data_IF_856693977511
#
_entry.id   IF_856693977511
#
_cell.length_a   1.000
_cell.length_b   1.000
_cell.length_c   1.000
_cell.angle_alpha   90.00
_cell.angle_beta   90.00
_cell.angle_gamma   90.00
#
_symmetry.space_group_name_H-M   'P 1'
#
loop_
_entity.id
_entity.type
_entity.pdbx_description
1 polymer ?
#
# COMPACT_ATOMS: atom_id res chain seq x y z
N UNK A 1 29.36 11.51 64.20
CA UNK A 1 28.96 10.54 63.31
C UNK A 1 27.81 10.19 62.92
N UNK A 2 26.82 10.96 62.60
CA UNK A 2 25.03 10.91 62.09
C UNK A 2 25.01 12.13 60.90
N UNK A 3 26.26 12.48 60.96
CA UNK A 3 26.09 13.77 59.65
C UNK A 3 26.79 13.26 58.05
N UNK A 4 27.42 12.40 58.61
CA UNK A 4 28.17 11.81 57.35
C UNK A 4 27.00 10.37 56.49
N UNK A 5 26.27 10.38 57.34
CA UNK A 5 24.77 9.19 56.68
C UNK A 5 24.31 9.46 55.73
N UNK A 6 23.37 11.19 56.59
CA UNK A 6 22.18 11.76 55.72
C UNK A 6 23.06 12.36 54.46
N UNK A 7 24.42 12.77 54.39
CA UNK A 7 24.98 13.33 53.19
C UNK A 7 25.27 12.33 51.87
N UNK A 8 25.92 11.26 52.30
CA UNK A 8 25.70 10.27 51.58
C UNK A 8 24.40 9.51 50.87
N UNK A 9 23.42 9.59 51.92
CA UNK A 9 21.98 8.76 51.37
C UNK A 9 21.10 10.00 50.63
N UNK A 10 21.33 11.07 50.65
CA UNK A 10 21.20 12.30 49.48
C UNK A 10 22.08 12.23 48.17
N UNK A 11 23.08 11.88 48.73
CA UNK A 11 24.08 11.69 47.00
C UNK A 11 23.55 10.49 46.67
N UNK A 12 23.25 9.42 47.07
CA UNK A 12 22.78 8.06 46.58
C UNK A 12 21.43 8.64 45.86
N UNK A 13 20.22 9.32 46.95
CA UNK A 13 19.11 9.48 45.93
C UNK A 13 18.91 10.43 45.00
N UNK A 14 20.13 11.04 44.99
CA UNK A 14 20.41 12.13 43.36
C UNK A 14 21.12 11.46 42.74
N UNK A 15 22.02 10.51 42.51
CA UNK A 15 22.37 10.06 41.75
C UNK A 15 21.48 8.70 40.88
N UNK A 16 20.70 7.80 41.82
CA UNK A 16 19.66 7.45 41.67
C UNK A 16 17.95 8.08 40.61
N UNK A 17 18.47 9.57 40.84
CA UNK A 17 16.99 10.11 40.35
C UNK A 17 18.25 10.84 39.02
N UNK A 18 19.01 10.93 38.64
CA UNK A 18 19.83 11.12 37.68
C UNK A 18 19.67 10.14 36.25
N UNK A 19 20.20 8.82 36.42
CA UNK A 19 19.84 7.11 36.35
C UNK A 19 18.56 6.98 35.65
N UNK A 20 17.20 7.78 35.77
CA UNK A 20 16.11 7.38 35.36
C UNK A 20 15.52 8.95 34.45
N UNK A 21 16.74 9.53 33.92
CA UNK A 21 16.73 10.97 33.34
C UNK A 21 17.47 10.70 31.97
N UNK A 22 18.55 9.82 32.04
CA UNK A 22 19.11 9.59 31.20
C UNK A 22 18.92 8.32 30.21
N UNK A 23 17.71 8.11 30.03
CA UNK A 23 16.61 7.50 28.94
C UNK A 23 15.50 7.65 28.47
N UNK A 24 15.27 9.09 28.14
CA UNK A 24 14.87 9.78 26.76
C UNK A 24 15.80 9.99 26.04
N UNK A 25 16.35 8.81 25.44
CA UNK A 25 16.80 9.32 23.89
C UNK A 25 15.59 8.69 23.36
N UNK A 26 14.77 9.88 22.90
CA UNK A 26 13.71 9.54 21.76
C UNK A 26 14.24 8.28 20.64
N UNK A 27 14.55 7.03 20.78
CA UNK A 27 14.63 6.42 19.65
C UNK A 27 13.33 6.97 18.82
N UNK A 28 13.67 7.97 17.89
CA UNK A 28 13.11 7.66 16.27
C UNK A 28 14.17 6.32 16.43
N UNK A 29 12.32 5.41 16.67
CA UNK A 29 12.29 4.08 16.06
C UNK A 29 12.51 4.41 14.42
N UNK A 30 13.86 4.15 14.23
CA UNK A 30 13.67 3.40 12.22
C UNK A 30 12.44 3.09 12.18
N UNK A 31 11.17 3.73 11.44
CA UNK A 31 10.54 2.40 10.83
C UNK A 31 11.15 1.99 9.77
N UNK A 32 11.11 0.50 10.49
CA UNK A 32 11.55 -0.64 9.88
C UNK A 32 11.14 -0.68 7.98
N UNK A 33 10.08 0.19 7.80
CA UNK A 33 9.82 -0.10 6.76
C UNK A 33 9.03 1.17 6.14
N UNK A 34 9.58 1.98 4.94
CA UNK A 34 8.63 2.93 4.57
C UNK A 34 7.80 2.51 3.71
N UNK A 35 7.26 1.52 3.71
CA UNK A 35 6.15 0.94 2.28
C UNK A 35 4.89 1.60 2.73
N UNK A 36 4.21 2.02 2.31
CA UNK A 36 3.02 3.12 2.67
C UNK A 36 2.53 3.20 1.18
N UNK A 37 0.89 3.15 1.71
CA UNK A 37 -0.01 3.57 0.35
C UNK A 37 -1.06 4.35 1.07
N UNK A 38 -1.24 5.78 0.99
CA UNK A 38 -2.77 6.79 1.41
C UNK A 38 -3.09 6.55 0.64
N UNK A 39 -4.75 6.75 0.84
CA UNK A 39 -5.36 7.27 -0.09
C UNK A 39 -6.73 7.67 0.59
N UNK A 40 -7.44 8.25 -0.20
CA UNK A 40 -8.79 8.77 0.25
C UNK A 40 -10.01 8.14 -0.89
N UNK A 41 -10.71 7.63 -0.25
CA UNK A 41 -11.92 6.76 -1.07
C UNK A 41 -13.07 7.95 -0.48
N UNK A 42 -13.40 8.39 -1.83
CA UNK A 42 -14.49 9.56 -1.75
C UNK A 42 -14.91 10.17 0.11
N UNK A 43 -13.59 11.15 0.19
CA UNK A 43 -13.28 12.09 1.21
C UNK A 43 -13.15 11.30 2.36
N UNK A 44 -13.00 10.00 2.32
CA UNK A 44 -12.67 9.23 3.41
C UNK A 44 -11.27 8.38 3.65
N UNK A 45 -10.45 9.03 4.77
CA UNK A 45 -9.25 9.06 4.48
C UNK A 45 -8.94 6.34 4.77
N UNK A 46 -7.79 5.99 4.23
CA UNK A 46 -7.50 4.87 4.32
C UNK A 46 -6.06 4.74 4.26
N UNK A 47 -5.35 4.01 4.57
CA UNK A 47 -3.95 3.70 5.03
C UNK A 47 -3.87 1.82 4.87
N UNK A 48 -2.72 1.98 3.80
CA UNK A 48 -2.11 0.47 4.13
C UNK A 48 -0.21 0.97 4.43
N UNK A 49 -0.33 0.27 5.30
CA UNK A 49 1.37 0.39 5.69
C UNK A 49 1.75 -1.21 6.46
N UNK A 50 3.42 -1.18 5.75
CA UNK A 50 3.50 -2.55 6.51
C UNK A 50 3.88 -2.54 7.71
N UNK A 51 3.63 -3.70 8.76
CA UNK A 51 3.38 -3.80 10.49
C UNK A 51 5.27 -3.74 10.34
N UNK A 52 5.67 -3.22 11.13
CA UNK A 52 7.24 -3.52 11.72
C UNK A 52 7.30 -4.94 11.72
N UNK A 53 6.40 -5.87 12.45
CA UNK A 53 7.12 -6.97 12.17
C UNK A 53 5.90 -8.11 11.92
N UNK A 54 6.60 -9.09 10.48
CA UNK A 54 5.67 -9.33 10.08
C UNK A 54 6.32 -11.13 10.22
N UNK A 55 5.48 -12.36 10.20
CA UNK A 55 6.00 -13.67 10.20
C UNK A 55 6.86 -13.62 8.70
N UNK A 56 7.69 -14.74 9.19
CA UNK A 56 8.41 -15.25 7.92
C UNK A 56 7.35 -15.85 6.81
N UNK A 57 7.58 -15.25 5.86
CA UNK A 57 6.40 -15.87 4.32
C UNK A 57 5.73 -14.82 4.27
N UNK A 58 5.30 -14.14 5.28
CA UNK A 58 4.14 -13.19 5.10
C UNK A 58 4.19 -11.93 3.81
N UNK A 59 3.40 -12.28 2.89
CA UNK A 59 3.86 -10.94 1.55
C UNK A 59 3.26 -9.53 2.25
N UNK A 60 4.43 -8.54 1.74
CA UNK A 60 4.59 -7.26 2.54
C UNK A 60 3.41 -6.75 1.68
N UNK A 61 2.51 -5.14 1.80
CA UNK A 61 1.79 -5.05 1.64
C UNK A 61 1.90 -3.36 1.88
N UNK A 62 2.22 -2.04 1.01
CA UNK A 62 1.62 -2.07 -0.44
C UNK A 62 2.86 -2.48 -1.33
N UNK A 63 2.66 -3.39 -2.00
CA UNK A 63 3.53 -4.23 -2.79
C UNK A 63 3.17 -3.41 -4.24
N UNK A 64 4.47 -3.39 -4.60
CA UNK A 64 4.95 -2.87 -6.52
C UNK A 64 5.96 -4.06 -6.88
N UNK A 65 5.87 -4.57 -7.88
CA UNK A 65 6.09 -5.77 -8.67
C UNK A 65 6.21 -4.93 -10.25
N UNK A 66 7.84 -4.89 -10.53
CA UNK A 66 7.76 -4.51 -12.21
C UNK A 66 8.97 -6.34 -12.65
N UNK A 67 8.32 -6.58 -13.39
CA UNK A 67 8.65 -8.02 -14.10
C UNK A 67 8.95 -7.94 -15.84
N UNK A 68 10.03 -8.70 -15.73
CA UNK A 68 10.19 -9.28 -17.12
C UNK A 68 10.07 -10.68 -17.30
N UNK A 69 9.23 -11.23 -18.19
CA UNK A 69 9.00 -12.71 -18.57
C UNK A 69 9.86 -13.43 -20.01
N UNK A 70 11.00 -13.82 -19.81
CA UNK A 70 11.04 -14.46 -20.88
C UNK A 70 11.50 -16.23 -21.20
N UNK A 71 11.27 -16.52 -22.10
CA UNK A 71 12.02 -16.68 -23.43
C UNK A 71 11.49 -17.09 -24.71
N UNK A 72 10.03 -16.89 -24.72
CA UNK A 72 9.64 -16.67 -25.95
C UNK A 72 8.62 -15.32 -26.56
N UNK A 73 8.06 -13.98 -25.54
CA UNK A 73 7.41 -12.81 -25.83
C UNK A 73 8.34 -11.89 -25.33
N UNK A 74 9.15 -11.47 -24.99
CA UNK A 74 9.92 -10.21 -24.18
C UNK A 74 8.45 -9.53 -23.59
N UNK A 75 7.76 -10.34 -22.46
CA UNK A 75 6.46 -9.05 -21.84
C UNK A 75 6.96 -8.77 -20.52
N UNK A 76 6.54 -7.69 -20.28
CA UNK A 76 6.86 -6.37 -19.53
C UNK A 76 5.97 -6.27 -18.79
N UNK A 77 5.56 -6.17 -17.41
CA UNK A 77 4.48 -5.46 -16.57
C UNK A 77 4.93 -5.12 -15.49
N UNK A 78 4.45 -4.24 -14.88
CA UNK A 78 3.73 -3.78 -12.75
C UNK A 78 2.61 -4.64 -13.00
N UNK A 79 2.94 -4.70 -11.67
CA UNK A 79 1.24 -4.68 -10.61
C UNK A 79 2.03 -3.84 -9.51
N UNK A 80 0.67 -3.48 -9.20
CA UNK A 80 0.84 -2.71 -7.75
C UNK A 80 -0.28 -3.34 -6.62
N UNK A 81 -0.29 -4.09 -5.61
CA UNK A 81 -1.06 -4.69 -4.81
C UNK A 81 -1.29 -3.62 -3.41
N UNK A 82 -2.48 -3.39 -2.59
CA UNK A 82 -2.55 -2.85 -1.46
C UNK A 82 -3.87 -3.21 -1.17
N UNK A 83 -2.99 -3.07 0.70
CA UNK A 83 -5.04 -3.55 1.37
C UNK A 83 -5.19 -2.29 2.58
N UNK A 84 -5.57 -1.42 1.80
CA UNK A 84 -6.00 0.34 2.34
C UNK A 84 -6.80 -0.28 3.24
N UNK A 85 -6.37 -0.29 4.83
CA UNK A 85 -7.46 0.09 5.73
C UNK A 85 -7.92 1.47 6.31
N UNK A 86 -9.31 1.38 7.09
CA UNK A 86 -9.67 2.63 7.55
C UNK A 86 -8.80 3.34 8.57
N UNK A 87 -8.45 4.17 8.45
CA UNK A 87 -7.45 5.05 9.51
C UNK A 87 -8.53 5.12 10.54
N UNK A 88 -9.33 5.45 10.73
CA UNK A 88 -10.46 6.20 11.38
C UNK A 88 -11.65 4.61 11.44
N UNK A 89 -11.70 3.59 12.80
CA UNK A 89 -12.28 2.62 13.03
C UNK A 89 -14.07 3.23 13.42
N UNK A 90 -13.82 4.57 13.72
CA UNK A 90 -15.04 4.75 14.88
C UNK A 90 -16.39 5.48 13.76
N UNK A 91 -15.97 5.42 12.20
CA UNK A 91 -17.09 5.82 11.49
C UNK A 91 -18.05 4.35 10.94
N UNK A 92 -18.98 4.61 10.54
CA UNK A 92 -20.43 4.28 9.80
C UNK A 92 -20.34 3.79 8.45
N UNK A 93 -18.77 3.96 7.84
CA UNK A 93 -18.37 3.36 6.70
C UNK A 93 -18.15 2.07 6.04
N UNK A 94 -19.10 2.00 5.20
CA UNK A 94 -18.90 0.27 4.63
C UNK A 94 -18.48 -0.59 5.02
N UNK A 95 -17.04 -0.05 4.03
CA UNK A 95 -15.79 -0.76 3.91
C UNK A 95 -14.95 -0.47 4.83
N UNK A 96 -14.41 -1.53 5.91
CA UNK A 96 -13.15 -1.61 6.88
C UNK A 96 -11.62 -1.34 6.14
N UNK A 97 -11.77 -2.43 4.82
CA UNK A 97 -10.67 -2.63 4.12
C UNK A 97 -10.86 -2.67 2.93
N UNK A 98 -10.07 -2.11 1.81
CA UNK A 98 -10.29 -2.70 0.22
C UNK A 98 -9.08 -3.50 0.12
N UNK A 99 -8.88 -4.46 -0.79
CA UNK A 99 -8.06 -5.13 -1.38
C UNK A 99 -8.43 -4.42 -3.06
N UNK A 100 -6.96 -3.96 -3.20
CA UNK A 100 -6.80 -3.08 -4.88
C UNK A 100 -5.82 -3.41 -5.54
N UNK A 101 -5.88 -3.58 -6.70
CA UNK A 101 -4.71 -4.65 -7.62
C UNK A 101 -4.85 -3.67 -8.62
N UNK A 102 -3.34 -3.60 -9.46
CA UNK A 102 -3.45 -2.44 -10.47
C UNK A 102 -2.86 -3.80 -11.46
N UNK A 103 -2.68 -3.73 -12.73
CA UNK A 103 -1.93 -4.43 -13.62
C UNK A 103 -1.59 -3.21 -14.87
N UNK A 104 -0.34 -3.82 -15.27
CA UNK A 104 -0.08 -3.21 -16.32
C UNK A 104 0.73 -3.52 -17.10
N UNK A 105 0.59 -4.32 -18.52
CA UNK A 105 1.24 -4.21 -19.43
C UNK A 105 2.16 -3.19 -19.66
N UNK A 106 3.15 -3.56 -20.22
CA UNK A 106 4.71 -2.32 -20.75
C UNK A 106 4.90 -2.75 -22.23
N UNK A 107 4.79 -1.86 -22.63
CA UNK A 107 5.50 -1.75 -23.99
C UNK A 107 6.96 -0.97 -24.21
N UNK A 108 7.61 -1.05 -22.95
CA UNK A 108 8.79 -0.32 -23.21
C UNK A 108 9.17 -0.21 -21.74
N UNK A 109 10.28 0.25 -20.92
CA UNK A 109 10.95 0.45 -19.64
C UNK A 109 10.17 1.17 -18.69
N UNK A 110 9.94 1.12 -17.42
CA UNK A 110 9.24 1.50 -16.54
C UNK A 110 9.86 3.20 -16.23
N UNK A 111 8.66 4.40 -17.02
CA UNK A 111 8.97 5.76 -16.78
C UNK A 111 8.95 6.33 -15.93
N UNK A 112 9.77 7.79 -15.41
CA UNK A 112 9.05 8.20 -14.33
C UNK A 112 8.32 9.29 -15.31
N UNK A 113 7.25 10.09 -14.53
CA UNK A 113 6.14 10.92 -14.99
C UNK A 113 5.13 10.42 -16.24
N UNK A 114 5.39 9.04 -16.43
CA UNK A 114 4.68 8.50 -17.45
C UNK A 114 3.20 8.11 -16.92
N UNK A 115 1.86 8.43 -17.55
CA UNK A 115 0.82 8.68 -17.01
C UNK A 115 0.86 6.88 -17.40
N UNK A 116 0.38 5.56 -16.52
CA UNK A 116 -0.15 4.41 -17.07
C UNK A 116 -1.85 4.48 -16.75
N UNK A 117 -2.64 4.36 -17.99
CA UNK A 117 -3.81 4.61 -17.85
C UNK A 117 -4.31 3.24 -17.48
N UNK A 118 -5.43 3.00 -16.98
CA UNK A 118 -6.36 1.87 -16.70
C UNK A 118 -7.86 2.17 -17.88
N UNK A 119 -8.52 1.22 -17.74
CA UNK A 119 -9.75 0.44 -18.91
C UNK A 119 -10.58 -0.16 -18.25
N UNK A 120 -11.80 0.02 -17.90
CA UNK A 120 -12.72 -1.16 -17.85
C UNK A 120 -13.19 -1.32 -18.92
N UNK A 121 -13.72 -2.76 -19.03
CA UNK A 121 -14.14 -3.18 -20.14
C UNK A 121 -16.04 -2.68 -19.98
N UNK A 122 -16.68 -2.12 -20.84
CA UNK A 122 -17.60 -1.44 -20.83
C UNK A 122 -18.87 -2.98 -20.86
N UNK A 123 -19.78 -2.79 -19.76
CA UNK A 123 -20.68 -3.74 -19.00
C UNK A 123 -19.77 -4.90 -18.37
N UNK A 124 -18.89 -4.84 -17.72
CA UNK A 124 -18.18 -6.05 -17.14
C UNK A 124 -17.00 -5.08 -15.82
N UNK A 125 -18.21 -4.57 -14.84
CA UNK A 125 -17.72 -3.70 -13.72
C UNK A 125 -17.48 -4.84 -12.75
N UNK A 126 -18.22 -5.88 -12.92
CA UNK A 126 -18.03 -7.08 -11.99
C UNK A 126 -17.43 -8.25 -12.60
N UNK A 127 -16.48 -8.81 -11.92
CA UNK A 127 -16.24 -9.86 -12.56
C UNK A 127 -15.53 -10.77 -11.68
N UNK A 128 -15.79 -12.08 -11.79
CA UNK A 128 -15.20 -13.16 -10.78
C UNK A 128 -13.54 -13.35 -10.97
N UNK A 129 -12.51 -14.09 -10.27
CA UNK A 129 -11.19 -14.27 -10.46
C UNK A 129 -11.07 -14.98 -11.85
N UNK A 130 -11.49 -16.06 -12.28
CA UNK A 130 -11.13 -16.72 -13.33
C UNK A 130 -11.83 -15.55 -14.55
N UNK A 131 -12.48 -14.98 -14.84
CA UNK A 131 -13.09 -14.11 -16.04
C UNK A 131 -12.23 -12.79 -16.07
N UNK A 132 -11.35 -12.66 -15.52
CA UNK A 132 -11.11 -11.00 -15.26
C UNK A 132 -9.31 -11.79 -15.88
N UNK A 133 -9.26 -12.86 -15.12
CA UNK A 133 -8.07 -13.56 -15.91
C UNK A 133 -8.14 -13.70 -17.13
N UNK A 134 -8.81 -14.36 -17.59
CA UNK A 134 -8.95 -14.36 -19.47
C UNK A 134 -9.52 -13.00 -19.76
N UNK A 135 -10.01 -12.27 -19.52
CA UNK A 135 -10.24 -11.38 -19.98
C UNK A 135 -9.47 -9.60 -19.94
N UNK A 136 -8.47 -9.62 -19.39
CA UNK A 136 -7.51 -8.68 -19.20
C UNK A 136 -6.19 -9.54 -18.85
N UNK A 137 -5.60 -10.53 -18.10
CA UNK A 137 -4.53 -10.77 -18.24
C UNK A 137 -4.03 -11.60 -19.45
N UNK A 138 -4.34 -12.58 -20.50
CA UNK A 138 -4.61 -13.78 -21.55
C UNK A 138 -4.48 -12.28 -22.61
N UNK A 139 -5.04 -11.37 -22.49
CA UNK A 139 -5.49 -10.40 -23.49
C UNK A 139 -4.26 -9.24 -23.30
N UNK A 140 -3.55 -9.36 -22.35
CA UNK A 140 -2.68 -8.18 -22.08
C UNK A 140 -2.92 -6.81 -22.13
N UNK A 141 -4.42 -6.79 -21.02
CA UNK A 141 -5.05 -5.47 -20.88
C UNK A 141 -4.47 -4.79 -19.84
N UNK A 142 -4.80 -3.57 -19.99
CA UNK A 142 -4.25 -3.10 -18.13
C UNK A 142 -5.44 -3.01 -17.82
N UNK A 143 -5.32 -2.91 -16.17
CA UNK A 143 -6.50 -2.73 -15.19
C UNK A 143 -6.28 -2.38 -13.90
N UNK A 144 -7.38 -1.86 -13.55
CA UNK A 144 -7.87 -1.39 -11.89
C UNK A 144 -8.61 -2.25 -11.43
N UNK A 145 -8.81 -3.21 -10.19
CA UNK A 145 -9.86 -3.51 -9.10
C UNK A 145 -9.62 -3.54 -7.90
N UNK A 146 -10.55 -3.45 -7.63
CA UNK A 146 -11.00 -3.70 -5.53
C UNK A 146 -11.62 -4.41 -5.85
N UNK A 147 -11.97 -4.74 -3.87
CA UNK A 147 -12.79 -5.58 -3.52
C UNK A 147 -12.92 -5.27 -2.27
N UNK A 148 -13.74 -5.96 -1.64
CA UNK A 148 -13.66 -4.97 0.63
C UNK A 148 -13.89 -6.09 1.45
N UNK A 149 -13.79 -5.80 2.43
CA UNK A 149 -14.26 -6.48 3.47
C UNK A 149 -13.37 -8.18 3.08
N UNK A 150 -12.72 -8.37 2.39
CA UNK A 150 -12.03 -10.06 2.14
C UNK A 150 -13.20 -10.73 1.28
N UNK A 151 -13.76 -10.13 0.64
CA UNK A 151 -14.79 -10.65 -0.67
C UNK A 151 -13.94 -10.50 -1.78
N UNK A 152 -13.36 -11.72 -2.08
CA UNK A 152 -12.64 -11.72 -3.07
C UNK A 152 -13.26 -12.34 -4.82
N UNK A 153 -14.69 -12.39 -4.18
CA UNK A 153 -15.26 -12.92 -5.48
C UNK A 153 -15.70 -12.08 -6.28
N UNK A 154 -16.03 -10.72 -5.29
CA UNK A 154 -16.66 -9.53 -5.58
C UNK A 154 -15.83 -8.56 -6.53
N UNK A 155 -14.94 -8.69 -6.96
CA UNK A 155 -13.94 -7.68 -7.94
C UNK A 155 -14.53 -7.00 -8.64
N UNK A 156 -14.70 -5.53 -8.59
CA UNK A 156 -14.93 -4.57 -9.18
C UNK A 156 -14.03 -4.15 -10.12
N UNK A 157 -13.98 -3.53 -11.32
CA UNK A 157 -12.81 -3.11 -12.60
C UNK A 157 -13.60 -1.45 -12.64
N UNK A 158 -12.59 -0.60 -12.94
CA UNK A 158 -12.62 0.69 -13.00
C UNK A 158 -11.40 1.30 -13.75
N UNK A 159 -11.75 2.10 -14.25
CA UNK A 159 -10.83 3.78 -14.79
C UNK A 159 -10.12 4.48 -14.32
N UNK A 160 -8.74 4.21 -14.62
CA UNK A 160 -7.60 5.88 -14.00
C UNK A 160 -7.16 5.51 -14.63
N UNK A 161 -6.02 6.26 -13.28
CA UNK A 161 -4.16 6.05 -14.06
C UNK A 161 -3.44 6.27 -13.00
N UNK A 162 -2.09 5.38 -12.99
CA UNK A 162 -1.05 5.65 -12.55
C UNK A 162 0.36 6.52 -12.94
N UNK A 163 0.69 7.14 -11.87
CA UNK A 163 2.06 7.81 -11.82
C UNK A 163 3.22 7.93 -11.39
N UNK A 164 3.99 6.98 -12.07
CA UNK A 164 5.31 7.14 -10.84
C UNK A 164 6.63 8.40 -11.20
N UNK A 165 6.61 9.04 -10.21
CA UNK A 165 7.25 9.96 -9.50
C UNK A 165 8.39 9.88 -9.46
N UNK A 166 8.90 8.64 -9.23
CA UNK A 166 10.54 9.02 -8.91
C UNK A 166 10.46 7.00 -8.40
N UNK A 167 11.92 6.81 -9.57
CA UNK A 167 12.50 5.35 -9.02
C UNK A 167 13.94 5.79 -8.55
N UNK A 168 13.90 5.03 -7.07
CA UNK A 168 15.91 4.78 -6.35
C UNK A 168 16.03 3.59 -6.63
N UNK A 169 16.96 3.23 -7.58
CA UNK A 169 17.17 1.98 -7.81
C UNK A 169 18.62 1.37 -6.85
N UNK A 170 18.89 2.67 -5.70
CA UNK A 170 19.81 1.75 -5.07
C UNK A 170 19.46 1.87 -3.53
N UNK A 171 18.06 2.30 -3.71
CA UNK A 171 17.47 1.76 -2.78
C UNK A 171 16.33 0.83 -2.83
N UNK A 172 15.75 0.37 -4.18
CA UNK A 172 15.09 -0.15 -4.52
C UNK A 172 13.78 0.27 -4.36
N UNK A 173 13.56 1.69 -4.49
CA UNK A 173 12.47 2.17 -4.17
C UNK A 173 12.03 3.29 -5.20
N UNK A 174 10.05 2.90 -5.00
CA UNK A 174 9.34 3.81 -6.13
C UNK A 174 8.32 4.04 -5.45
N UNK A 175 8.42 5.44 -5.64
CA UNK A 175 7.00 6.37 -5.38
C UNK A 175 5.86 6.74 -6.88
N UNK A 176 4.94 7.10 -6.57
CA UNK A 176 3.96 7.26 -7.16
C UNK A 176 2.67 7.68 -6.47
N UNK A 177 1.39 7.94 -7.84
CA UNK A 177 0.17 8.37 -7.59
C UNK A 177 -0.69 7.82 -8.04
N UNK A 178 -2.07 7.56 -7.62
CA UNK A 178 -3.10 6.95 -8.18
C UNK A 178 -4.13 7.60 -8.41
N UNK A 179 -4.99 7.52 -9.16
CA UNK A 179 -6.10 7.88 -9.11
C UNK A 179 -7.13 7.43 -10.31
N UNK A 180 -8.31 6.69 -9.44
CA UNK A 180 -9.23 5.77 -9.59
C UNK A 180 -10.48 6.01 -10.11
N UNK A 181 -11.48 5.29 -10.97
CA UNK A 181 -13.05 5.78 -10.75
C UNK A 181 -13.36 3.83 -11.07
N UNK A 182 -14.18 3.93 -9.64
CA UNK A 182 -14.65 2.32 -9.98
C UNK A 182 -15.70 2.11 -8.95
N UNK A 183 -16.65 1.33 -9.74
CA UNK A 183 -18.12 0.95 -8.93
C UNK A 183 -17.48 0.24 -7.61
N UNK A 184 -18.70 0.72 -6.57
CA UNK A 184 -18.75 -0.07 -5.45
C UNK A 184 -18.30 -1.53 -5.17
N UNK A 185 -17.59 -2.11 -4.51
CA UNK A 185 -17.71 -3.77 -4.46
C UNK A 185 -18.62 -3.84 -3.17
N UNK A 186 -19.40 -2.80 -2.41
CA UNK A 186 -20.22 -3.17 -1.63
C UNK A 186 -21.53 -3.22 -2.25
N UNK A 187 -22.40 -4.36 -1.92
CA UNK A 187 -23.53 -4.46 -2.72
C UNK A 187 -24.53 -3.67 -2.32
N UNK A 188 -24.43 -3.26 -1.02
CA UNK A 188 -25.63 -2.37 -0.07
C UNK A 188 -25.69 -0.55 -0.97
N UNK A 189 -24.12 -0.49 -1.55
CA UNK A 189 -24.03 0.87 -2.21
C UNK A 189 -24.43 0.73 -3.76
N UNK A 190 -25.64 -0.14 -4.10
CA UNK A 190 -25.80 -0.06 -5.47
C UNK A 190 -25.23 0.26 -6.86
N UNK A 191 -24.09 0.10 -6.93
CA UNK A 191 -22.96 0.35 -8.08
C UNK A 191 -22.50 2.09 -7.91
N UNK A 192 -22.29 2.68 -6.55
CA UNK A 192 -21.93 3.79 -6.55
C UNK A 192 -20.64 3.59 -6.79
N UNK A 193 -20.28 4.91 -7.37
CA UNK A 193 -18.67 5.12 -7.70
C UNK A 193 -17.63 5.77 -6.88
N UNK A 194 -16.63 4.60 -6.57
CA UNK A 194 -15.89 5.05 -5.75
C UNK A 194 -14.68 6.25 -6.52
N UNK A 195 -14.33 7.21 -6.11
CA UNK A 195 -13.23 8.22 -6.29
C UNK A 195 -11.99 7.53 -5.51
N UNK A 196 -11.30 7.11 -6.15
CA UNK A 196 -9.78 6.66 -5.52
C UNK A 196 -8.82 7.46 -5.66
N UNK A 197 -8.03 8.25 -4.65
CA UNK A 197 -7.30 9.56 -5.00
C UNK A 197 -6.17 8.82 -3.60
N UNK A 198 -4.45 8.61 -4.25
CA UNK A 198 -3.79 8.11 -3.37
C UNK A 198 -2.18 8.50 -3.83
N UNK A 199 -1.33 7.87 -2.93
CA UNK A 199 0.59 8.41 -2.82
C UNK A 199 0.54 7.08 -2.26
N UNK A 200 1.71 6.43 -3.30
CA UNK A 200 2.50 5.22 -2.40
C UNK A 200 4.40 5.43 -2.40
N UNK A 201 4.59 4.98 -1.75
CA UNK A 201 5.79 4.34 -0.97
C UNK A 201 6.45 3.25 -1.53
N UNK A 202 6.95 2.34 -1.89
CA UNK A 202 6.99 1.10 -1.50
C UNK A 202 8.49 0.13 -2.34
N UNK A 203 8.93 -0.33 -2.08
CA UNK A 203 9.94 -1.33 -2.33
C UNK A 203 9.70 -1.33 -4.05
N UNK A 204 10.69 -1.43 -5.08
CA UNK A 204 10.52 -1.47 -6.04
C UNK A 204 11.17 -3.42 -5.93
N UNK A 205 9.95 -4.10 -6.56
CA UNK A 205 10.84 -5.69 -6.26
C UNK A 205 10.51 -6.09 -8.27
N UNK A 206 11.74 -6.21 -8.48
CA UNK A 206 12.69 -6.90 -9.80
C UNK A 206 12.56 -7.65 -10.15
N UNK A 207 12.03 -8.90 -10.33
CA UNK A 207 12.62 -9.89 -11.35
C UNK A 207 12.83 -9.94 -12.56
N UNK A 208 14.02 -10.19 -12.98
CA UNK A 208 14.46 -10.64 -14.66
C UNK A 208 14.22 -11.74 -14.97
#
# INVERSE_FOLDING_TARGET
>A
MRLNIMFIKSVVMLLLSLTTIACKKEQKQEELSSDTFKCEVNGVQYKDKMPILLPPGATRFPWFGYYYLNDRENYKYLIFQSFPRLENVSSDVAARYYNLEIYCPLDAELQVNKEYLFEAIPGEDYLMPVNYEIKYRDKQKAYSSISANGDLNNNCFGTGKMVIKSIDTDKMEVRGILELIIPSPIVAENKKLLTIKGEFRTTLNKNY
#
